data_IF_581532239231
#
_entry.id   IF_581532239231
#
_cell.length_a   1.000
_cell.length_b   1.000
_cell.length_c   1.000
_cell.angle_alpha   90.00
_cell.angle_beta   90.00
_cell.angle_gamma   90.00
#
_symmetry.space_group_name_H-M   'P 1'
#
loop_
_entity.id
_entity.type
_entity.pdbx_description
1 polymer ?
#
# COMPACT_ATOMS: atom_id res chain seq x y z
N UNK A 1 10.46 3.64 -12.92
CA UNK A 1 9.68 2.81 -11.81
C UNK A 1 9.44 3.65 -11.13
N UNK A 2 7.83 3.58 -10.77
CA UNK A 2 7.26 4.14 -9.80
C UNK A 2 7.98 3.47 -8.28
N UNK A 3 8.33 4.43 -7.15
CA UNK A 3 9.07 4.85 -6.66
C UNK A 3 8.25 3.47 -4.94
N UNK A 4 7.98 1.93 -5.37
CA UNK A 4 7.46 1.63 -4.21
C UNK A 4 7.85 1.46 -2.54
N UNK A 5 6.86 1.48 -2.10
CA UNK A 5 6.95 1.23 -0.51
C UNK A 5 6.24 0.31 0.31
N UNK A 6 6.17 0.19 1.30
CA UNK A 6 5.52 -0.54 2.21
C UNK A 6 5.16 -0.23 3.36
N UNK A 7 4.07 0.21 3.73
CA UNK A 7 3.31 0.65 4.92
C UNK A 7 2.69 -0.62 5.74
N UNK A 8 3.66 -1.13 6.58
CA UNK A 8 3.21 -2.11 7.67
C UNK A 8 2.34 -1.25 8.83
N UNK A 9 1.76 -2.07 9.29
CA UNK A 9 0.02 -1.86 10.59
C UNK A 9 0.39 -3.11 11.31
N UNK A 10 -0.71 -2.88 12.34
CA UNK A 10 -0.91 -3.54 13.77
C UNK A 10 -2.10 -4.24 13.55
N UNK A 11 -2.86 -4.25 11.84
CA UNK A 11 -4.09 -4.88 12.77
C UNK A 11 -4.56 -5.30 10.80
N UNK A 12 -5.61 -6.19 10.37
CA UNK A 12 -5.65 -6.67 9.35
C UNK A 12 -7.07 -5.26 8.65
N UNK A 13 -7.66 -4.62 10.43
CA UNK A 13 -9.01 -3.92 9.86
C UNK A 13 -7.87 -2.49 9.35
N UNK A 14 -6.76 -2.25 10.32
CA UNK A 14 -6.24 -0.55 9.66
C UNK A 14 -4.90 -0.51 8.12
N UNK A 15 -4.71 -2.41 7.58
CA UNK A 15 -4.17 -2.33 6.65
C UNK A 15 -5.49 -2.29 5.44
N UNK A 16 -6.61 -2.71 5.66
CA UNK A 16 -7.71 -2.61 4.98
C UNK A 16 -8.30 -1.45 4.73
N UNK A 17 -8.52 -0.56 5.60
CA UNK A 17 -8.79 0.79 5.76
C UNK A 17 -7.41 1.73 4.51
N UNK A 18 -6.37 1.49 4.82
CA UNK A 18 -5.38 1.81 4.36
C UNK A 18 -5.68 1.47 2.37
N UNK A 19 -5.91 -0.23 2.26
CA UNK A 19 -5.79 -0.33 0.81
C UNK A 19 -6.90 0.05 0.74
N UNK A 20 -8.24 0.62 0.97
CA UNK A 20 -9.54 0.99 0.58
C UNK A 20 -9.60 2.77 0.44
N UNK A 21 -8.79 2.84 1.26
CA UNK A 21 -8.54 4.86 0.84
C UNK A 21 -8.16 4.45 -0.68
N UNK A 22 -6.79 4.15 -0.55
CA UNK A 22 -5.91 4.06 -2.01
C UNK A 22 -6.36 3.92 -2.77
N UNK A 23 -7.40 2.50 -3.24
CA UNK A 23 -8.34 2.17 -3.95
C UNK A 23 -9.46 3.45 -4.38
N UNK A 24 -9.87 3.91 -3.35
CA UNK A 24 -10.94 4.86 -2.99
C UNK A 24 -9.99 6.47 -4.42
N UNK A 25 -8.88 6.75 -4.20
CA UNK A 25 -8.39 7.80 -4.83
C UNK A 25 -8.09 7.31 -6.19
N UNK A 26 -8.22 6.03 -6.69
CA UNK A 26 -8.15 5.15 -7.92
C UNK A 26 -6.57 4.99 -7.57
N UNK A 27 -5.85 4.99 -6.58
CA UNK A 27 -4.16 4.18 -6.12
C UNK A 27 -4.03 2.88 -6.61
N UNK A 28 -3.36 1.97 -6.90
CA UNK A 28 -2.85 0.80 -6.70
C UNK A 28 -2.25 0.56 -5.77
N UNK A 29 -2.67 -0.67 -4.76
CA UNK A 29 -2.05 -0.99 -4.02
C UNK A 29 -2.46 -2.98 -3.61
N UNK A 30 -1.44 -3.83 -2.91
CA UNK A 30 -1.43 -4.81 -2.87
C UNK A 30 -1.34 -5.21 -1.08
N UNK A 31 -2.14 -5.82 -0.35
CA UNK A 31 -1.76 -6.22 0.74
C UNK A 31 -1.37 -7.79 1.14
N UNK A 32 0.03 -7.67 1.98
CA UNK A 32 0.70 -8.83 2.24
C UNK A 32 1.06 -8.66 3.61
N UNK A 33 -0.22 -9.26 4.20
CA UNK A 33 -0.40 -9.56 5.69
C UNK A 33 -0.89 -8.54 6.13
N UNK A 34 0.02 -7.99 7.28
CA UNK A 34 -0.68 -6.42 7.70
C UNK A 34 0.96 -5.58 7.00
N UNK A 35 0.45 -5.95 6.25
CA UNK A 35 1.75 -4.33 5.37
C UNK A 35 0.47 -3.85 4.01
N UNK A 36 0.63 -3.18 3.25
CA UNK A 36 0.59 -2.30 2.30
C UNK A 36 1.55 -1.95 1.05
N UNK A 37 1.50 -2.68 0.36
CA UNK A 37 2.55 -2.42 -0.92
C UNK A 37 1.98 -1.66 -1.92
N UNK A 38 2.71 0.08 -2.44
CA UNK A 38 1.77 0.58 -3.01
C UNK A 38 2.66 1.86 -3.52
N UNK A 39 2.23 2.59 -4.63
CA UNK A 39 3.40 3.38 -5.46
C UNK A 39 2.29 4.92 -5.09
N UNK A 40 1.52 4.69 -4.46
CA UNK A 40 0.19 5.64 -3.91
C UNK A 40 0.35 7.18 -3.61
N UNK A 41 0.99 8.48 -4.34
CA UNK A 41 1.45 9.55 -3.87
C UNK A 41 -0.11 10.05 -2.77
N UNK A 42 0.97 10.30 -1.22
CA UNK A 42 -0.21 10.94 0.03
C UNK A 42 0.19 12.28 -0.23
N UNK A 43 -1.50 13.14 -0.42
CA UNK A 43 -0.93 14.85 0.12
C UNK A 43 -0.95 14.26 1.76
N UNK A 44 -0.35 15.60 2.15
CA UNK A 44 -0.28 15.96 3.92
C UNK A 44 -1.55 15.07 4.62
N UNK A 45 -2.27 16.42 4.31
CA UNK A 45 -3.63 16.35 4.58
C UNK A 45 -4.69 14.27 4.77
N UNK A 46 -4.02 13.42 3.83
CA UNK A 46 -4.42 12.31 3.83
C UNK A 46 -3.31 11.46 4.75
N UNK A 47 -2.65 11.77 4.35
CA UNK A 47 -1.52 11.35 5.49
C UNK A 47 -1.73 11.17 6.94
N UNK A 48 -2.10 12.74 7.32
CA UNK A 48 -2.20 12.93 8.67
C UNK A 48 -3.62 12.03 9.39
N UNK A 49 -4.97 11.41 8.26
CA UNK A 49 -5.77 10.92 8.60
C UNK A 49 -5.37 9.43 8.84
N UNK A 50 -4.34 9.10 7.77
CA UNK A 50 -3.48 7.18 8.06
C UNK A 50 -2.55 7.30 8.96
N UNK A 51 -1.90 8.27 9.46
CA UNK A 51 -1.12 7.97 10.18
C UNK A 51 -1.48 7.10 11.71
N UNK A 52 -2.32 7.58 12.22
CA UNK A 52 -2.58 6.34 13.54
C UNK A 52 -2.86 5.10 13.12
N UNK A 53 -3.07 4.60 11.90
CA UNK A 53 -2.88 3.10 10.92
C UNK A 53 -1.67 2.57 11.18
N UNK A 54 -0.77 3.70 10.80
CA UNK A 54 0.72 3.49 10.24
C UNK A 54 0.96 2.63 11.67
N UNK A 55 2.23 1.55 11.40
CA UNK A 55 3.25 1.08 12.25
C UNK A 55 4.56 1.53 11.71
N UNK A 56 5.08 1.30 10.29
CA UNK A 56 6.19 1.60 9.78
C UNK A 56 5.87 1.95 8.28
N UNK A 57 6.83 3.01 8.02
CA UNK A 57 6.75 3.14 6.23
C UNK A 57 8.29 2.83 5.79
N UNK A 58 8.24 1.51 4.98
CA UNK A 58 9.90 1.51 4.61
C UNK A 58 9.76 0.93 2.96
N UNK A 59 11.14 1.92 1.86
CA UNK A 59 11.36 1.37 0.82
C UNK A 59 12.03 0.32 0.43
N UNK A 60 12.44 -0.66 1.83
CA UNK A 60 13.13 -1.50 1.59
C UNK A 60 12.18 -3.26 1.69
N UNK A 61 11.75 -3.36 0.57
CA UNK A 61 10.51 -3.88 -0.31
C UNK A 61 11.82 -5.30 -0.08
N UNK A 62 11.02 -6.56 -0.23
CA UNK A 62 11.67 -7.97 -0.62
C UNK A 62 11.25 -8.36 -2.30
N UNK A 63 11.90 -9.03 -2.96
CA UNK A 63 11.40 -9.44 -4.28
C UNK A 63 10.03 -10.41 -4.05
N UNK A 64 9.48 -10.86 -3.47
CA UNK A 64 8.44 -11.20 -3.30
C UNK A 64 6.96 -10.43 -2.87
N UNK A 65 7.53 -9.16 -2.15
CA UNK A 65 6.32 -8.18 -2.40
C UNK A 65 6.44 -7.46 -3.81
N UNK A 66 7.71 -7.25 -4.43
CA UNK A 66 7.25 -6.77 -5.56
C UNK A 66 6.65 -7.79 -6.32
N UNK A 67 6.94 -8.85 -6.45
CA UNK A 67 6.17 -9.62 -7.22
C UNK A 67 4.65 -9.57 -7.54
N UNK A 68 4.22 -9.73 -5.81
CA UNK A 68 2.78 -9.34 -5.38
C UNK A 68 2.39 -8.08 -6.11
N UNK A 69 2.86 -7.00 -6.02
CA UNK A 69 2.12 -6.04 -6.65
C UNK A 69 1.85 -5.87 -8.34
N UNK A 70 3.13 -6.20 -8.65
CA UNK A 70 3.19 -7.11 -10.39
C UNK A 70 2.28 -7.01 -11.25
N UNK A 71 1.92 -8.81 -10.38
CA UNK A 71 0.81 -9.56 -10.61
C UNK A 71 -0.50 -8.95 -10.89
N UNK A 72 -1.04 -8.31 -9.75
CA UNK A 72 -2.19 -7.35 -9.37
C UNK A 72 -2.09 -6.43 -11.01
N UNK A 73 -1.31 -5.90 -11.12
CA UNK A 73 -1.40 -4.96 -12.20
C UNK A 73 -1.67 -5.49 -13.61
N UNK A 74 -1.28 -7.07 -13.68
CA UNK A 74 -1.69 -7.73 -14.77
C UNK A 74 -3.18 -7.73 -14.96
N UNK A 75 -3.60 -8.50 -14.03
CA UNK A 75 -4.96 -8.62 -13.83
C UNK A 75 -6.29 -7.53 -13.85
N UNK A 76 -5.78 -6.34 -13.87
CA UNK A 76 -6.54 -5.17 -14.37
C UNK A 76 -6.34 -4.98 -15.72
N UNK A 77 -5.36 -4.84 -15.95
CA UNK A 77 -5.37 -4.80 -17.91
C UNK A 77 -6.09 -5.48 -18.62
N UNK A 78 -6.39 -6.79 -18.70
CA UNK A 78 -7.89 -7.30 -19.50
C UNK A 78 -9.06 -7.51 -19.10
#
# INVERSE_FOLDING_TARGET
MDNLYKIESYSDEAVNTIASFIRSRGGHCYIAGFAVITNHPFQEREAWRLLPLVGKVTDSLTAWDISQFETTNVNIAH
#
